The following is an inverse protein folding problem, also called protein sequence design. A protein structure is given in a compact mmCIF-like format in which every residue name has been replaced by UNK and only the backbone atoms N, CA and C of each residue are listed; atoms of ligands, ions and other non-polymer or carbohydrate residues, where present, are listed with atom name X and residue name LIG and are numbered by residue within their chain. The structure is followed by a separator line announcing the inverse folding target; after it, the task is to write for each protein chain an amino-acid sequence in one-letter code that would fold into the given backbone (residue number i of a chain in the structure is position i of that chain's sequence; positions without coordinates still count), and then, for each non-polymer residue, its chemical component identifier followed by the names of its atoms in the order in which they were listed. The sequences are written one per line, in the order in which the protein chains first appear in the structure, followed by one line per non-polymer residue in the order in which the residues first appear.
data_IF_709723330305
#
_entry.id   IF_709723330305
#
_cell.length_a   1.000
_cell.length_b   1.000
_cell.length_c   1.000
_cell.angle_alpha   90.00
_cell.angle_beta   90.00
_cell.angle_gamma   90.00
#
_symmetry.space_group_name_H-M   'P 1'
#
loop_
_entity.id
_entity.type
_entity.pdbx_description
1 polymer ?
#
# COMPACT_ATOMS: atom_id res chain seq x y z
N UNK A 1 47.96 12.82 -11.43
CA UNK A 1 46.67 12.02 -12.09
C UNK A 1 46.09 12.92 -11.30
N UNK A 2 45.19 13.55 -12.00
CA UNK A 2 43.72 14.52 -12.16
C UNK A 2 43.33 13.83 -11.61
N UNK A 3 42.08 14.39 -10.88
CA UNK A 3 41.01 13.78 -9.95
C UNK A 3 40.01 13.16 -10.69
N UNK A 4 39.17 12.30 -10.71
CA UNK A 4 37.89 12.29 -11.89
C UNK A 4 36.79 12.50 -11.04
N UNK A 5 35.90 12.90 -12.03
CA UNK A 5 34.88 13.57 -12.18
C UNK A 5 33.53 13.45 -12.40
N UNK A 6 32.67 13.84 -12.29
CA UNK A 6 30.98 13.56 -12.93
C UNK A 6 30.85 11.38 -12.78
N UNK A 7 30.61 11.24 -11.37
CA UNK A 7 30.35 9.53 -11.06
C UNK A 7 28.76 9.64 -11.25
N UNK A 8 28.92 8.41 -11.38
CA UNK A 8 27.35 7.95 -11.35
C UNK A 8 27.00 6.27 -11.82
N UNK A 9 26.43 5.88 -11.05
CA UNK A 9 26.48 4.32 -11.03
C UNK A 9 25.79 3.82 -11.83
N UNK A 10 24.99 4.48 -12.98
CA UNK A 10 24.35 3.81 -14.04
C UNK A 10 23.21 3.59 -14.10
N UNK A 11 22.37 3.56 -12.66
CA UNK A 11 20.79 3.75 -12.06
C UNK A 11 20.38 4.69 -12.36
N UNK A 12 19.08 4.85 -12.40
CA UNK A 12 18.40 6.35 -12.79
C UNK A 12 18.24 6.25 -11.15
N UNK A 13 17.67 7.66 -11.07
CA UNK A 13 17.47 8.11 -9.45
C UNK A 13 18.52 8.33 -8.77
N UNK A 14 19.74 8.32 -8.99
CA UNK A 14 21.11 8.31 -8.61
C UNK A 14 22.07 9.97 -8.50
N UNK A 15 22.38 10.49 -7.34
CA UNK A 15 22.90 11.71 -8.07
C UNK A 15 24.24 11.31 -7.14
N UNK A 16 25.81 11.39 -7.82
CA UNK A 16 26.86 11.35 -6.69
C UNK A 16 27.43 12.38 -6.82
N UNK A 17 28.02 12.35 -5.58
CA UNK A 17 28.80 14.05 -5.47
C UNK A 17 29.75 14.14 -5.74
N UNK A 18 30.79 14.99 -5.86
CA UNK A 18 32.05 14.93 -6.41
C UNK A 18 33.00 14.18 -5.03
N UNK A 19 34.08 13.54 -5.76
CA UNK A 19 34.80 12.60 -4.88
C UNK A 19 35.58 13.72 -3.68
N UNK A 20 36.01 13.05 -2.66
CA UNK A 20 36.91 13.60 -1.67
C UNK A 20 37.94 12.40 -1.24
N UNK A 21 39.58 13.21 -1.50
CA UNK A 21 40.06 12.29 -1.49
C UNK A 21 40.50 11.84 -0.12
N UNK A 22 40.80 10.18 0.61
CA UNK A 22 40.89 9.89 1.85
C UNK A 22 42.23 8.79 2.13
N UNK A 23 42.70 8.90 2.83
CA UNK A 23 43.60 7.97 3.49
C UNK A 23 43.82 6.18 2.53
N UNK A 24 44.65 6.11 1.58
CA UNK A 24 44.65 5.17 1.07
C UNK A 24 44.40 3.82 1.54
N UNK A 25 43.52 3.25 0.90
CA UNK A 25 43.04 2.09 1.23
C UNK A 25 44.13 0.30 1.08
N UNK A 26 43.98 -0.32 2.17
CA UNK A 26 44.77 -1.26 1.52
C UNK A 26 43.85 -2.58 1.09
N UNK A 27 44.29 -3.16 0.61
CA UNK A 27 43.02 -4.38 -0.20
C UNK A 27 43.88 -5.80 -0.22
N UNK A 28 43.25 -6.94 -0.04
CA UNK A 28 44.14 -8.23 -0.41
C UNK A 28 44.23 -7.97 -1.62
N UNK A 29 45.15 -8.83 -1.83
CA UNK A 29 45.80 -9.14 -3.68
C UNK A 29 46.01 -10.57 -3.88
N UNK A 30 46.24 -11.52 -5.01
CA UNK A 30 46.37 -12.87 -4.39
C UNK A 30 46.13 -13.85 -3.64
N UNK A 31 44.55 -13.90 -3.31
CA UNK A 31 43.99 -14.80 -2.73
C UNK A 31 44.18 -14.84 -1.18
N UNK A 32 44.31 -13.23 -0.66
CA UNK A 32 44.80 -12.88 0.71
C UNK A 32 46.07 -13.12 1.17
N UNK A 33 47.13 -13.54 0.80
CA UNK A 33 48.63 -13.74 0.54
C UNK A 33 49.44 -12.36 1.15
N UNK A 34 49.26 -11.26 0.35
CA UNK A 34 49.74 -10.08 0.44
C UNK A 34 48.12 -8.96 0.37
N UNK A 35 48.85 -8.04 0.75
CA UNK A 35 48.05 -6.44 1.13
C UNK A 35 49.07 -5.66 -0.08
N UNK A 36 47.95 -5.12 -1.43
CA UNK A 36 48.42 -4.27 -1.64
C UNK A 36 47.41 -2.43 -1.31
N UNK A 37 48.61 -1.93 -1.24
CA UNK A 37 48.13 -0.39 -0.94
C UNK A 37 47.52 0.52 -2.17
N UNK A 38 46.31 1.31 -2.27
CA UNK A 38 46.05 2.03 -3.26
C UNK A 38 47.35 3.16 -3.18
N UNK A 39 47.38 3.57 -4.26
CA UNK A 39 48.02 5.06 -4.29
C UNK A 39 47.25 6.14 -3.84
N UNK A 40 45.78 5.80 -4.53
CA UNK A 40 45.23 7.80 -3.81
C UNK A 40 43.84 6.49 -3.67
N UNK A 41 43.08 6.81 -2.84
CA UNK A 41 41.69 6.62 -2.57
C UNK A 41 40.83 8.06 -2.64
N UNK A 42 39.60 7.42 -3.58
CA UNK A 42 38.28 8.72 -3.02
C UNK A 42 37.18 8.32 -2.98
N UNK A 43 36.41 9.05 -1.70
CA UNK A 43 35.41 8.34 -1.70
C UNK A 43 34.08 9.21 -2.05
N UNK A 44 33.13 8.42 -2.74
CA UNK A 44 32.04 9.39 -3.56
C UNK A 44 30.76 9.26 -2.69
N UNK A 45 29.86 9.53 -2.45
CA UNK A 45 28.73 9.65 -1.95
C UNK A 45 27.58 9.86 -3.18
N UNK A 46 26.92 9.05 -2.89
CA UNK A 46 25.69 8.79 -4.35
C UNK A 46 23.92 8.56 -3.23
N UNK A 47 23.38 9.77 -3.61
CA UNK A 47 22.36 9.86 -2.78
C UNK A 47 20.75 9.32 -3.93
N UNK A 48 20.00 8.25 -4.26
CA UNK A 48 18.82 8.67 -4.47
C UNK A 48 18.00 9.26 -4.00
N UNK A 49 17.02 9.54 -5.09
CA UNK A 49 16.02 10.83 -5.19
C UNK A 49 15.02 9.70 -6.10
N UNK A 50 13.54 9.68 -5.67
CA UNK A 50 12.55 9.38 -6.24
C UNK A 50 11.88 9.97 -7.58
N UNK A 51 11.99 11.33 -7.01
CA UNK A 51 11.83 12.47 -7.82
C UNK A 51 12.77 12.30 -9.06
N UNK A 52 14.03 12.07 -9.26
CA UNK A 52 14.62 11.93 -9.85
C UNK A 52 14.57 10.46 -10.89
N UNK A 53 14.47 9.42 -10.59
CA UNK A 53 14.28 7.79 -10.83
C UNK A 53 12.76 8.28 -11.76
N UNK A 54 11.87 8.97 -11.19
CA UNK A 54 10.62 8.89 -12.28
C UNK A 54 9.80 10.41 -12.16
N UNK A 55 9.94 10.93 -13.30
CA UNK A 55 9.18 12.07 -13.93
C UNK A 55 7.60 11.79 -13.07
N UNK A 56 7.36 10.83 -13.42
CA UNK A 56 5.81 10.32 -13.29
C UNK A 56 5.57 9.24 -12.40
N UNK A 57 4.19 9.55 -11.32
CA UNK A 57 4.25 8.29 -10.44
C UNK A 57 4.10 6.83 -11.19
N UNK A 58 3.85 6.21 -10.70
CA UNK A 58 3.67 4.46 -11.46
C UNK A 58 2.88 3.40 -10.69
N UNK A 59 2.09 3.75 -9.73
CA UNK A 59 0.77 3.98 -9.01
C UNK A 59 -0.23 4.80 -8.50
N UNK A 60 -1.42 4.39 -8.68
CA UNK A 60 -2.75 5.31 -8.12
C UNK A 60 -3.37 4.36 -7.20
N UNK A 61 -3.94 4.74 -6.54
CA UNK A 61 -5.18 4.32 -5.51
C UNK A 61 -6.18 4.82 -5.53
N UNK A 62 -7.20 3.56 -5.66
CA UNK A 62 -8.64 3.50 -5.67
C UNK A 62 -8.81 2.97 -4.15
N UNK A 63 -10.38 4.18 -4.06
CA UNK A 63 -11.38 3.44 -3.13
C UNK A 63 -12.55 3.28 -2.84
N UNK A 64 -13.03 2.00 -2.18
CA UNK A 64 -14.27 1.88 -2.19
C UNK A 64 -14.83 1.12 -0.74
N UNK A 65 -16.15 1.14 -0.52
CA UNK A 65 -16.64 0.87 1.05
C UNK A 65 -18.14 -0.01 0.68
N UNK A 66 -18.42 -0.76 1.64
CA UNK A 66 -19.41 -2.11 1.39
C UNK A 66 -20.87 -0.58 1.89
N UNK A 67 -20.41 0.38 2.66
CA UNK A 67 -21.77 1.46 2.68
C UNK A 67 -22.51 2.18 1.36
N UNK A 68 -21.07 2.41 0.44
CA UNK A 68 -21.90 2.89 -0.99
C UNK A 68 -21.44 2.13 -2.22
N UNK A 69 -22.10 2.06 -3.12
CA UNK A 69 -21.95 1.04 -4.20
C UNK A 69 -20.92 2.31 -4.77
N UNK A 70 -20.96 3.37 -5.04
CA UNK A 70 -19.81 4.11 -5.86
C UNK A 70 -18.57 3.19 -5.81
N UNK A 71 -18.00 2.90 -6.43
CA UNK A 71 -16.11 3.07 -6.41
C UNK A 71 -15.35 4.58 -6.59
N UNK A 72 -14.69 5.17 -5.36
CA UNK A 72 -13.73 6.33 -6.32
C UNK A 72 -12.79 5.72 -7.12
N UNK A 73 -12.30 6.28 -7.87
CA UNK A 73 -11.14 5.59 -9.11
C UNK A 73 -10.72 6.36 -8.52
N UNK A 74 -8.91 5.51 -9.14
CA UNK A 74 -7.78 6.45 -9.40
C UNK A 74 -7.88 8.25 -10.16
N UNK A 75 -7.44 8.82 -9.72
CA UNK A 75 -7.35 9.62 -10.38
C UNK A 75 -7.03 9.81 -11.76
N UNK A 76 -7.50 11.16 -12.24
CA UNK A 76 -7.19 11.09 -14.17
C UNK A 76 -5.93 11.39 -14.22
N UNK A 77 -5.31 10.87 -15.31
CA UNK A 77 -3.77 11.14 -15.69
C UNK A 77 -2.84 11.12 -14.36
N UNK A 78 -2.83 10.28 -13.49
CA UNK A 78 -2.08 9.91 -12.04
C UNK A 78 -0.81 9.41 -12.66
N UNK A 79 -0.66 9.26 -13.86
CA UNK A 79 0.89 8.42 -13.97
C UNK A 79 1.14 9.26 -15.66
N UNK A 80 0.50 10.26 -15.81
CA UNK A 80 1.15 10.92 -17.17
C UNK A 80 -0.01 10.85 -18.24
N UNK A 81 -0.62 11.86 -18.65
CA UNK A 81 -1.69 12.12 -19.84
C UNK A 81 -1.28 11.61 -21.22
N UNK A 82 -1.85 11.30 -22.04
CA UNK A 82 -1.14 10.84 -23.40
C UNK A 82 -0.72 12.63 -24.11
N UNK A 83 0.72 12.12 -24.45
CA UNK A 83 1.13 13.31 -24.76
C UNK A 83 1.95 13.98 -24.15
N UNK A 84 1.98 13.86 -22.76
CA UNK A 84 2.68 14.49 -21.77
C UNK A 84 4.46 13.81 -21.80
N UNK A 85 5.67 14.38 -21.25
CA UNK A 85 6.71 13.88 -21.50
C UNK A 85 6.66 12.60 -20.32
N UNK A 86 6.93 11.56 -20.78
CA UNK A 86 7.20 10.44 -19.56
C UNK A 86 6.41 9.95 -19.42
N UNK A 87 4.87 10.18 -20.25
CA UNK A 87 3.72 9.61 -19.85
C UNK A 87 4.20 8.28 -20.48
N UNK A 88 3.04 7.14 -19.91
CA UNK A 88 3.61 5.88 -20.36
C UNK A 88 3.07 5.46 -21.46
N UNK A 89 3.12 4.95 -22.91
CA UNK A 89 2.25 4.19 -24.03
C UNK A 89 1.23 3.59 -23.56
N UNK A 90 -0.08 3.88 -24.19
CA UNK A 90 -0.84 2.78 -23.91
C UNK A 90 -1.30 1.69 -25.12
N UNK A 91 -2.06 0.62 -24.71
CA UNK A 91 -2.62 -0.24 -25.52
C UNK A 91 -3.73 -0.64 -24.99
N UNK A 92 -4.79 -1.05 -26.17
CA UNK A 92 -6.09 -2.03 -25.93
C UNK A 92 -5.85 -3.76 -25.47
N UNK A 93 -6.58 -4.37 -24.78
CA UNK A 93 -6.75 -5.49 -24.68
C UNK A 93 -7.05 -6.02 -25.84
N UNK A 94 -6.29 -6.81 -26.19
CA UNK A 94 -5.78 -7.53 -27.33
C UNK A 94 -4.79 -6.81 -28.36
N UNK A 95 -4.40 -6.09 -28.46
CA UNK A 95 -3.54 -5.21 -29.22
C UNK A 95 -2.39 -5.28 -28.49
N UNK A 96 -1.28 -6.23 -29.24
CA UNK A 96 -0.06 -5.85 -28.98
C UNK A 96 0.93 -4.39 -29.62
N UNK A 97 1.15 -3.79 -28.17
CA UNK A 97 1.68 -2.17 -28.42
C UNK A 97 2.42 -2.94 -29.94
N UNK A 98 2.67 -2.09 -31.13
CA UNK A 98 3.72 -1.98 -32.16
C UNK A 98 5.18 -1.05 -31.56
N UNK A 99 5.94 -2.09 -31.01
CA UNK A 99 7.44 -1.18 -30.13
C UNK A 99 8.05 -0.83 -31.42
N UNK A 100 8.38 0.67 -30.93
CA UNK A 100 9.72 0.64 -31.56
C UNK A 100 10.29 0.28 -30.36
N UNK A 101 11.59 -0.33 -30.87
CA UNK A 101 12.75 -0.31 -30.31
C UNK A 101 13.46 0.97 -28.70
N UNK A 102 12.70 1.20 -28.66
CA UNK A 102 13.21 2.51 -27.58
C UNK A 102 13.20 1.77 -25.92
N UNK A 103 14.33 1.11 -25.48
CA UNK A 103 13.95 0.49 -23.92
C UNK A 103 14.08 2.31 -23.56
N UNK A 104 12.92 2.04 -22.55
CA UNK A 104 12.87 2.71 -21.91
C UNK A 104 11.08 3.40 -21.28
N UNK A 105 10.11 3.26 -22.59
CA UNK A 105 8.56 3.72 -22.54
C UNK A 105 8.07 2.66 -21.99
N UNK A 106 7.22 3.00 -20.73
CA UNK A 106 6.48 1.75 -19.94
C UNK A 106 5.35 1.64 -21.04
N UNK A 107 4.93 0.35 -20.97
CA UNK A 107 3.55 0.66 -21.79
C UNK A 107 2.41 -0.42 -20.77
N UNK A 108 1.16 0.51 -21.17
CA UNK A 108 0.55 0.03 -19.83
C UNK A 108 -0.61 0.12 -20.85
N UNK A 109 -2.10 -0.84 -20.10
CA UNK A 109 -3.70 -1.13 -20.57
C UNK A 109 -4.04 0.73 -20.70
N UNK A 110 -4.57 0.99 -21.79
CA UNK A 110 -5.69 2.11 -21.88
C UNK A 110 -6.20 2.22 -20.89
N UNK A 111 -6.56 3.11 -19.36
CA UNK A 111 -6.85 3.52 -18.62
C UNK A 111 -7.45 5.15 -18.43
N UNK A 112 -8.26 5.66 -17.80
CA UNK A 112 -8.11 6.98 -17.40
C UNK A 112 -6.94 7.28 -16.43
N UNK A 113 -5.93 6.82 -15.68
CA UNK A 113 -5.12 6.99 -15.08
C UNK A 113 -3.99 7.03 -15.34
N UNK A 114 -4.10 5.99 -16.47
CA UNK A 114 -2.81 5.44 -17.08
C UNK A 114 -1.18 5.08 -16.17
N UNK A 115 -1.79 4.79 -15.25
CA UNK A 115 -0.85 4.17 -14.34
C UNK A 115 -0.79 2.38 -14.45
N UNK A 116 0.34 2.24 -14.55
CA UNK A 116 0.72 0.36 -14.37
C UNK A 116 1.03 -0.29 -13.39
N UNK A 117 0.70 0.61 -12.03
CA UNK A 117 -0.03 -0.20 -10.95
C UNK A 117 -1.84 0.32 -10.56
N UNK A 118 -2.19 -0.16 -9.71
CA UNK A 118 -3.46 0.51 -8.97
C UNK A 118 -3.57 -0.46 -7.89
N UNK A 119 -3.71 -0.27 -6.93
CA UNK A 119 -3.94 -0.24 -5.21
C UNK A 119 -5.22 -0.21 -4.95
N UNK A 120 -6.40 -1.23 -4.98
CA UNK A 120 -7.55 -0.87 -4.53
C UNK A 120 -7.63 -1.28 -3.04
N UNK A 121 -8.49 -0.49 -2.45
CA UNK A 121 -8.22 -0.01 -1.01
C UNK A 121 -10.13 -0.32 -1.04
N UNK A 122 -10.89 -1.69 -0.16
CA UNK A 122 -12.28 -1.60 -0.04
C UNK A 122 -12.18 -2.16 1.45
N UNK A 123 -13.23 -1.37 2.16
CA UNK A 123 -13.69 -1.58 3.68
C UNK A 123 -14.78 -2.33 3.08
N UNK A 124 -14.62 -3.37 3.87
CA UNK A 124 -15.61 -4.95 3.79
C UNK A 124 -16.54 -4.89 4.41
N UNK A 125 -15.90 -4.57 5.61
CA UNK A 125 -17.13 -4.91 6.66
C UNK A 125 -16.72 -4.01 7.47
N UNK A 126 -17.37 -4.07 8.84
CA UNK A 126 -17.37 -3.26 10.08
C UNK A 126 -17.83 -3.90 10.92
N UNK A 127 -17.74 -4.76 12.20
CA UNK A 127 -18.42 -5.79 13.11
C UNK A 127 -18.13 -4.59 14.59
N UNK A 128 -18.29 -5.18 15.42
CA UNK A 128 -18.50 -4.36 17.04
C UNK A 128 -17.12 -4.17 17.16
N UNK A 129 -16.23 -4.95 17.37
CA UNK A 129 -15.01 -4.55 17.95
C UNK A 129 -13.61 -4.59 16.69
N UNK A 130 -14.33 -5.40 15.74
CA UNK A 130 -13.28 -5.70 14.63
C UNK A 130 -13.85 -5.07 13.21
N UNK A 131 -12.96 -4.49 12.03
CA UNK A 131 -13.12 -4.42 10.96
C UNK A 131 -12.57 -4.67 9.90
N UNK A 132 -13.07 -4.81 8.56
CA UNK A 132 -12.36 -5.84 7.85
C UNK A 132 -12.37 -4.91 6.29
N UNK A 133 -10.73 -5.21 5.75
CA UNK A 133 -10.19 -4.60 4.49
C UNK A 133 -10.18 -5.52 3.70
N UNK A 134 -10.32 -5.57 2.31
CA UNK A 134 -9.73 -5.92 1.18
C UNK A 134 -8.67 -5.00 0.37
N UNK A 135 -7.94 -5.59 0.32
CA UNK A 135 -6.65 -4.96 -0.66
C UNK A 135 -6.57 -5.49 -2.21
N UNK A 136 -6.63 -5.11 -2.89
CA UNK A 136 -6.42 -5.30 -4.36
C UNK A 136 -5.23 -4.83 -4.88
N UNK A 137 -4.22 -5.81 -5.15
CA UNK A 137 -3.05 -4.80 -6.53
C UNK A 137 -3.15 -5.28 -7.98
N UNK A 138 -3.43 -4.13 -8.53
CA UNK A 138 -3.62 -4.87 -10.59
C UNK A 138 -2.31 -4.60 -11.08
N UNK A 139 -2.10 -5.10 -11.96
CA UNK A 139 -0.95 -4.94 -12.65
C UNK A 139 -1.72 -4.68 -14.47
N UNK A 140 -1.53 -3.34 -14.24
CA UNK A 140 -1.63 -2.97 -16.17
C UNK A 140 -0.74 -2.66 -17.10
N UNK A 141 0.65 -2.78 -16.41
CA UNK A 141 2.06 -3.04 -17.39
C UNK A 141 1.62 -4.12 -18.32
N UNK A 142 2.02 -3.78 -19.84
CA UNK A 142 1.57 -5.01 -20.51
C UNK A 142 2.83 -5.90 -21.10
N UNK A 143 4.17 -5.45 -20.68
CA UNK A 143 5.63 -5.90 -20.39
C UNK A 143 6.77 -6.21 -19.60
N UNK A 144 5.74 -6.07 -18.22
CA UNK A 144 6.69 -6.21 -16.82
C UNK A 144 5.27 -6.82 -16.10
N UNK A 145 6.33 -8.23 -15.52
CA UNK A 145 5.85 -8.81 -13.99
C UNK A 145 6.30 -8.16 -13.19
N UNK A 146 6.05 -7.97 -11.95
CA UNK A 146 6.73 -7.93 -10.50
C UNK A 146 6.75 -8.85 -9.89
N UNK A 147 8.11 -9.62 -9.59
CA UNK A 147 8.52 -10.29 -8.71
C UNK A 147 8.72 -9.79 -7.16
N UNK A 148 8.79 -10.30 -6.02
CA UNK A 148 9.52 -10.06 -4.65
C UNK A 148 8.70 -8.44 -5.03
N UNK A 149 7.18 -7.87 -4.89
CA UNK A 149 6.49 -7.02 -5.52
C UNK A 149 6.09 -6.85 -3.20
N UNK A 150 6.74 -5.23 -3.53
CA UNK A 150 6.67 -4.97 -1.52
C UNK A 150 5.08 -3.13 -2.01
N UNK A 151 4.36 -3.36 -0.93
CA UNK A 151 3.49 -3.03 -0.70
C UNK A 151 3.57 -2.22 1.11
N UNK A 152 4.09 -1.04 0.81
CA UNK A 152 3.76 -0.06 2.43
C UNK A 152 2.37 1.11 1.80
N UNK A 153 1.98 0.49 3.63
CA UNK A 153 0.76 1.24 3.87
C UNK A 153 1.31 1.86 5.44
N UNK A 154 0.86 3.34 5.42
CA UNK A 154 0.43 4.10 6.32
C UNK A 154 -0.75 4.22 6.77
N UNK A 155 -1.24 3.66 8.02
CA UNK A 155 -2.82 4.14 8.53
C UNK A 155 -2.14 3.67 9.97
N UNK A 156 -2.90 4.68 10.78
CA UNK A 156 -3.10 4.65 12.69
C UNK A 156 -3.53 3.72 13.27
N UNK A 157 -4.57 2.38 12.03
CA UNK A 157 -4.62 1.37 12.86
C UNK A 157 -3.99 -0.34 12.64
N UNK A 158 -3.08 0.46 11.73
CA UNK A 158 -2.19 -0.81 11.71
C UNK A 158 -1.34 -1.63 12.53
N UNK A 159 -1.02 -0.67 13.58
CA UNK A 159 -0.47 -1.39 15.45
C UNK A 159 -1.47 -1.98 15.60
N UNK A 160 -3.46 -2.35 15.39
CA UNK A 160 -3.81 -3.10 15.60
C UNK A 160 -3.96 -4.34 14.48
N UNK A 161 -3.43 -4.66 14.01
CA UNK A 161 -3.70 -4.99 12.90
C UNK A 161 -3.69 -6.48 13.93
N UNK A 162 -4.83 -7.53 13.55
CA UNK A 162 -4.70 -8.55 14.04
C UNK A 162 -4.32 -9.76 12.92
N UNK A 163 -4.69 -9.63 11.74
CA UNK A 163 -4.56 -10.96 10.80
C UNK A 163 -4.25 -10.11 9.25
N UNK A 164 -3.43 -10.92 8.74
CA UNK A 164 -3.49 -10.29 6.93
C UNK A 164 -3.47 -11.93 6.73
N UNK A 165 -4.23 -11.97 5.64
CA UNK A 165 -5.06 -13.06 4.73
C UNK A 165 -4.07 -13.31 3.57
N UNK A 166 -3.40 -14.01 2.78
CA UNK A 166 -2.94 -14.50 1.73
C UNK A 166 -1.38 -13.53 1.31
N UNK A 167 -1.21 -12.69 1.92
CA UNK A 167 -0.01 -11.93 2.30
C UNK A 167 0.88 -11.65 3.46
N UNK A 168 2.60 -11.45 2.98
CA UNK A 168 3.00 -11.64 4.50
C UNK A 168 2.74 -9.74 5.05
N UNK A 169 3.16 -9.89 6.21
CA UNK A 169 3.30 -8.57 6.98
C UNK A 169 4.27 -8.08 7.89
N UNK A 170 4.83 -6.91 7.87
CA UNK A 170 5.75 -6.46 9.04
C UNK A 170 5.67 -5.25 9.26
N UNK A 171 5.44 -4.82 10.69
CA UNK A 171 5.44 -3.13 10.58
C UNK A 171 7.19 -2.78 10.51
N UNK A 172 7.15 -1.45 10.15
CA UNK A 172 8.19 -0.64 9.56
C UNK A 172 8.31 0.06 11.03
N UNK A 173 9.48 0.32 11.47
CA UNK A 173 9.36 1.20 12.39
C UNK A 173 10.76 1.97 12.27
N UNK A 174 10.31 3.18 11.61
CA UNK A 174 11.30 4.21 11.12
C UNK A 174 11.64 5.24 11.77
N UNK A 175 12.18 4.52 13.37
CA UNK A 175 12.45 5.50 14.81
C UNK A 175 11.08 6.21 15.39
N UNK A 176 11.77 5.49 16.56
CA UNK A 176 10.38 5.65 17.41
C UNK A 176 9.16 4.70 18.06
N UNK A 177 8.19 4.88 18.33
CA UNK A 177 7.54 3.97 18.77
C UNK A 177 5.98 4.18 17.73
N UNK A 178 6.36 4.53 16.84
CA UNK A 178 4.88 4.65 15.51
C UNK A 178 4.95 3.68 14.69
N UNK A 179 4.19 2.88 15.01
CA UNK A 179 3.43 1.05 14.64
C UNK A 179 2.57 1.08 13.35
N UNK A 180 2.28 2.89 12.93
CA UNK A 180 1.42 2.78 12.26
C UNK A 180 1.81 2.81 10.61
N UNK A 181 2.98 2.24 10.34
CA UNK A 181 3.28 2.04 8.69
C UNK A 181 4.00 0.17 8.77
N UNK A 182 3.15 -0.21 7.79
CA UNK A 182 3.26 -1.72 7.48
C UNK A 182 3.84 -2.30 6.20
N UNK A 183 5.17 -3.13 5.69
CA UNK A 183 5.49 -3.28 4.57
C UNK A 183 4.51 -4.54 4.54
N UNK A 184 3.85 -4.63 2.89
CA UNK A 184 3.09 -6.12 2.69
C UNK A 184 4.20 -6.65 1.38
N UNK A 185 4.24 -7.69 1.19
CA UNK A 185 4.49 -8.81 0.25
C UNK A 185 4.61 -10.09 0.36
N UNK A 186 4.73 -10.75 -0.92
CA UNK A 186 3.97 -12.01 -1.22
C UNK A 186 4.16 -13.21 -0.66
N UNK A 187 3.40 -14.09 -0.81
CA UNK A 187 4.17 -15.18 -0.53
C UNK A 187 4.62 -16.08 -1.01
N UNK A 188 5.70 -16.56 -0.67
CA UNK A 188 6.67 -17.38 -1.81
C UNK A 188 5.38 -18.91 -2.54
N UNK A 189 5.72 -18.91 -3.73
CA UNK A 189 5.27 -19.85 -4.74
C UNK A 189 3.49 -20.05 -4.40
N UNK A 190 2.96 -18.61 -3.78
CA UNK A 190 1.47 -18.97 -4.40
C UNK A 190 1.22 -17.07 -4.72
N UNK A 191 1.62 -15.79 -4.30
CA UNK A 191 1.16 -14.46 -5.14
C UNK A 191 2.80 -13.92 -4.93
N UNK A 192 3.70 -14.64 -4.84
CA UNK A 192 5.62 -13.83 -4.80
C UNK A 192 5.26 -12.97 -6.48
N UNK A 193 4.96 -13.74 -7.52
CA UNK A 193 5.04 -12.68 -8.85
C UNK A 193 3.36 -12.13 -9.24
N UNK A 194 3.52 -11.01 -9.42
CA UNK A 194 2.25 -9.75 -9.82
C UNK A 194 2.64 -10.40 -11.67
N UNK A 195 1.79 -11.07 -12.22
CA UNK A 195 1.72 -11.41 -13.26
C UNK A 195 0.97 -9.73 -14.38
N UNK A 196 0.80 -10.02 -15.54
CA UNK A 196 0.66 -8.78 -16.56
C UNK A 196 -0.96 -8.89 -16.41
N UNK A 197 -1.95 -8.02 -16.86
CA UNK A 197 -3.34 -7.90 -16.45
C UNK A 197 -3.93 -9.27 -17.24
N UNK A 198 -4.89 -10.03 -17.06
CA UNK A 198 -4.95 -11.18 -17.00
C UNK A 198 -6.09 -11.97 -15.99
N UNK A 199 -6.59 -12.72 -16.01
CA UNK A 199 -7.42 -13.86 -15.15
C UNK A 199 -6.60 -13.99 -13.72
N UNK A 200 -5.12 -13.77 -14.05
CA UNK A 200 -4.00 -13.48 -12.40
C UNK A 200 -3.50 -11.97 -12.24
N UNK A 201 -3.91 -11.56 -13.39
CA UNK A 201 -3.26 -10.37 -13.29
C UNK A 201 -3.58 -9.27 -11.89
N UNK A 202 -3.94 -9.85 -10.94
CA UNK A 202 -4.19 -9.15 -9.87
C UNK A 202 -3.65 -10.23 -8.70
N UNK A 203 -2.85 -9.37 -7.52
CA UNK A 203 -3.32 -9.93 -6.10
C UNK A 203 -3.83 -9.35 -5.08
N UNK A 204 -4.22 -10.03 -4.28
CA UNK A 204 -5.42 -10.00 -2.86
C UNK A 204 -5.03 -10.55 -1.32
N UNK A 205 -5.59 -9.75 -0.79
CA UNK A 205 -5.83 -9.97 0.44
C UNK A 205 -6.77 -9.11 1.79
N UNK A 206 -7.39 -9.71 2.19
CA UNK A 206 -7.65 -9.53 3.45
C UNK A 206 -7.15 -8.88 4.97
N UNK A 207 -7.77 -8.18 5.66
CA UNK A 207 -6.89 -7.82 6.57
C UNK A 207 -7.62 -7.34 7.98
N UNK A 208 -8.06 -8.06 8.94
CA UNK A 208 -8.74 -7.66 10.56
C UNK A 208 -8.02 -7.28 10.83
N UNK A 209 -8.76 -5.93 11.40
CA UNK A 209 -7.90 -5.00 12.31
C UNK A 209 -9.05 -4.99 13.61
N UNK A 210 -8.45 -4.66 14.84
CA UNK A 210 -9.25 -4.43 15.79
C UNK A 210 -9.16 -2.83 15.73
N UNK A 211 -10.39 -2.75 16.52
CA UNK A 211 -11.03 -1.27 16.98
C UNK A 211 -10.79 -0.62 17.91
N UNK A 212 -9.56 0.30 17.97
CA UNK A 212 -9.00 0.86 19.21
C UNK A 212 -9.86 1.27 19.88
N UNK A 213 -10.51 1.51 21.14
CA UNK A 213 -11.02 3.04 22.32
C UNK A 213 -10.62 4.11 21.57
N UNK A 214 -11.96 4.99 21.56
CA UNK A 214 -11.26 6.65 21.12
C UNK A 214 -10.47 6.84 19.88
N UNK A 215 -9.81 5.68 19.22
CA UNK A 215 -9.26 6.50 18.08
C UNK A 215 -9.89 5.84 16.65
N UNK A 216 -10.60 4.46 16.73
CA UNK A 216 -11.48 4.20 16.04
C UNK A 216 -12.70 5.20 15.15
N UNK A 217 -12.72 5.48 13.97
CA UNK A 217 -13.77 6.37 13.50
C UNK A 217 -14.47 6.32 12.05
N UNK A 218 -15.43 6.27 11.46
CA UNK A 218 -15.61 6.70 10.34
C UNK A 218 -15.84 7.45 10.06
N UNK A 219 -15.43 9.11 10.68
CA UNK A 219 -15.76 10.22 10.66
C UNK A 219 -14.28 10.73 9.08
N UNK A 220 -14.38 11.79 8.47
CA UNK A 220 -13.21 12.34 8.07
C UNK A 220 -12.31 11.68 6.89
N UNK A 221 -13.13 10.31 6.61
CA UNK A 221 -11.84 9.44 5.73
C UNK A 221 -11.04 8.76 6.57
N UNK A 222 -11.68 8.47 7.95
CA UNK A 222 -10.36 8.01 8.84
C UNK A 222 -9.91 6.23 8.11
N UNK A 223 -10.74 5.84 7.76
CA UNK A 223 -10.71 4.27 7.85
C UNK A 223 -9.81 3.65 6.61
N UNK A 224 -9.75 5.09 5.52
CA UNK A 224 -8.67 5.03 4.37
C UNK A 224 -7.16 5.14 4.56
N UNK A 225 -6.26 4.67 4.10
CA UNK A 225 -4.65 4.36 4.22
C UNK A 225 -4.38 6.01 3.95
N UNK A 226 -3.81 6.04 4.93
CA UNK A 226 -2.35 8.39 4.66
C UNK A 226 -2.11 7.83 3.56
N UNK A 227 -1.30 7.19 3.36
CA UNK A 227 -0.49 7.08 2.21
C UNK A 227 -0.01 5.42 1.62
N UNK A 228 0.35 5.23 0.38
CA UNK A 228 0.97 3.92 -0.19
C UNK A 228 1.82 4.15 -1.20
N UNK A 229 2.71 2.93 -0.88
CA UNK A 229 3.82 2.78 -1.87
C UNK A 229 4.01 1.58 -2.12
N UNK A 230 4.11 1.17 -3.42
CA UNK A 230 4.23 0.06 -4.64
C UNK A 230 5.48 -0.09 -4.85
N UNK A 231 6.85 -1.00 -4.45
CA UNK A 231 7.73 -1.12 -4.75
C UNK A 231 8.86 0.14 -4.54
N UNK A 232 8.60 1.01 -3.45
CA UNK A 232 9.38 2.00 -2.89
C UNK A 232 9.12 3.35 -3.14
N UNK A 233 8.04 3.30 -4.72
CA UNK A 233 7.62 4.29 -5.06
C UNK A 233 6.25 4.70 -4.49
N UNK A 234 6.19 6.31 -4.29
CA UNK A 234 4.68 6.63 -3.61
C UNK A 234 3.37 6.45 -4.93
N UNK A 235 2.29 6.50 -4.22
CA UNK A 235 1.50 6.06 -5.25
C UNK A 235 0.02 7.68 -5.16
N UNK A 236 -0.65 7.85 -6.26
CA UNK A 236 -1.01 9.18 -6.03
C UNK A 236 -2.77 8.56 -5.51
N UNK A 237 -3.06 9.41 -4.60
CA UNK A 237 -4.21 9.06 -3.28
C UNK A 237 -5.05 9.92 -3.66
N UNK A 238 -6.74 9.54 -4.02
CA UNK A 238 -7.58 10.47 -4.44
C UNK A 238 -7.64 12.16 -3.71
N UNK A 239 -8.01 12.74 -3.87
CA UNK A 239 -8.37 13.91 -2.63
C UNK A 239 -9.61 13.56 -1.46
N UNK A 240 -9.03 14.31 -0.08
CA UNK A 240 -10.20 13.59 0.81
C UNK A 240 -11.34 14.01 0.47
N UNK A 241 -11.65 14.79 -0.03
CA UNK A 241 -13.31 14.96 -0.73
C UNK A 241 -14.12 14.67 -1.46
N UNK A 242 -13.09 13.41 -2.04
CA UNK A 242 -13.55 12.57 -3.74
C UNK A 242 -13.48 11.23 -2.35
N UNK A 243 -13.25 10.79 -1.09
CA UNK A 243 -13.65 9.47 -0.45
C UNK A 243 -14.88 9.29 -0.67
N UNK A 244 -15.09 7.97 -0.26
CA UNK A 244 -16.33 7.48 -0.13
C UNK A 244 -17.47 7.75 0.77
N UNK A 245 -18.30 7.80 0.55
CA UNK A 245 -19.10 8.45 1.88
C UNK A 245 -19.66 6.95 2.71
N UNK A 246 -19.45 7.41 3.96
CA UNK A 246 -19.40 6.89 5.08
C UNK A 246 -20.34 7.38 5.92
N UNK A 247 -20.84 6.25 6.81
CA UNK A 247 -22.22 6.62 7.42
C UNK A 247 -21.61 7.85 8.80
N UNK A 248 -22.18 8.22 9.47
CA UNK A 248 -22.14 9.53 10.13
C UNK A 248 -22.35 8.67 11.51
N UNK A 249 -21.76 8.45 12.20
CA UNK A 249 -21.70 7.52 13.32
C UNK A 249 -22.72 7.54 14.20
N UNK A 250 -23.30 7.18 14.45
CA UNK A 250 -24.67 7.34 15.47
C UNK A 250 -24.21 6.88 16.56
N UNK A 251 -24.51 8.05 17.66
CA UNK A 251 -24.10 7.67 19.06
C UNK A 251 -25.02 6.64 18.71
N UNK A 252 -24.20 5.34 19.59
CA UNK A 252 -25.12 4.16 19.76
C UNK A 252 -25.82 4.68 21.35
N UNK A 253 -27.16 5.29 21.29
CA UNK A 253 -28.13 5.42 21.92
C UNK A 253 -28.21 4.11 22.61
N UNK A 254 -27.36 4.00 24.47
CA UNK A 254 -27.72 2.91 25.19
C UNK A 254 -29.01 2.33 25.21
N UNK A 255 -29.51 1.56 24.18
CA UNK A 255 -30.84 0.59 24.23
C UNK A 255 -31.30 0.54 25.57
N UNK A 256 -32.31 1.15 26.18
CA UNK A 256 -32.56 1.18 27.32
C UNK A 256 -33.26 -0.22 27.79
N UNK A 257 -32.44 -0.50 28.81
CA UNK A 257 -32.60 -1.65 29.45
C UNK A 257 -33.63 -1.75 30.15
N UNK A 258 -34.71 -2.39 29.21
CA UNK A 258 -36.14 -2.75 29.71
C UNK A 258 -36.40 -3.84 30.85
N UNK A 259 -35.99 -2.67 31.89
CA UNK A 259 -36.75 -3.71 33.15
C UNK A 259 -37.25 -4.65 33.14
N UNK A 260 -37.32 -5.35 33.75
CA UNK A 260 -38.56 -6.33 33.63
C UNK A 260 -39.01 -6.47 35.01
N UNK A 261 -40.50 -5.86 34.56
CA UNK A 261 -41.59 -5.23 36.03
C UNK A 261 -41.72 -6.95 36.49
N UNK A 262 -41.50 -7.50 37.86
CA UNK A 262 -41.61 -8.87 38.53
C UNK A 262 -42.97 -8.21 38.94
N UNK A 263 -44.19 -8.57 38.40
CA UNK A 263 -45.45 -8.39 38.47
C UNK A 263 -45.82 -10.11 39.53
N UNK A 264 -45.30 -9.16 40.50
CA UNK A 264 -45.94 -10.29 42.09
C UNK A 264 -47.16 -10.99 41.87
N UNK A 265 -47.69 -12.12 41.62
CA UNK A 265 -48.70 -12.52 41.71
C UNK A 265 -48.76 -13.32 42.90
N UNK A 266 -49.40 -12.77 44.02
CA UNK A 266 -49.95 -13.34 45.53
C UNK A 266 -51.21 -13.43 45.45
N UNK A 267 -51.30 -14.37 46.14
CA UNK A 267 -52.68 -14.84 46.62
C UNK A 267 -54.12 -15.80 45.18
N UNK A 268 -53.71 -17.05 45.33
CA UNK A 268 -55.20 -17.42 45.38
C UNK A 268 -54.48 -19.47 46.50
N UNK A 269 -54.18 -19.67 47.07
CA UNK A 269 -54.36 -21.05 47.99
C UNK A 269 -55.17 -20.56 49.86
N UNK A 270 -56.97 -20.75 49.03
CA UNK A 270 -57.80 -21.25 50.16
C UNK A 270 -58.85 -21.54 49.27
N UNK A 271 -59.36 -22.58 49.12
CA UNK A 271 -60.68 -23.67 49.00
C UNK A 271 -60.16 -25.03 48.38
N UNK A 272 -59.59 -25.54 49.69
CA UNK A 272 -60.05 -27.06 50.28
C UNK A 272 -60.52 -26.95 52.02
N UNK A 273 -61.85 -26.91 51.71
CA UNK A 273 -63.13 -27.05 52.67
C UNK A 273 -64.63 -26.71 52.85
N UNK A 274 -65.30 -27.80 52.39
CA UNK A 274 -66.80 -27.93 52.63
C UNK A 274 -67.02 -28.48 51.32
N UNK A 275 -67.58 -29.85 51.27
CA UNK A 275 -68.98 -30.03 50.92
C UNK A 275 -68.57 -31.68 50.87
N UNK A 276 -68.59 -32.38 51.95
CA UNK A 276 -69.89 -33.33 52.32
C UNK A 276 -70.41 -33.47 50.90
#
# INVERSE_FOLDING_TARGET
MPMPYNFSIGVPGYTCSNATVVAPTKHQSDGGRHNTQALLTWVVTCLYSQFRESIAPKCCVSLSTFYNDTIVPCPTCSCGCQGSPGAPKCAKNGELPQLPQAAGADAVLCTRHMCPIRVHWHLKLNYREYWRVKLTISNFHLLKNYSDWTLVLQHPNLRSLTQVFSFNYRPLIQYGNTNDTGVFWGVEHYNEMLLQEGEMGNVQTEMLLRKEPGAFTLQGGWPFPRKVSFNGQECVMPTPDEYPSLPRGSDASPLAVRRPCFESVLLMAFAVLLFV
#
